data_IF_563259255917
#
_entry.id   IF_563259255917
#
_cell.length_a   1.000
_cell.length_b   1.000
_cell.length_c   1.000
_cell.angle_alpha   90.00
_cell.angle_beta   90.00
_cell.angle_gamma   90.00
#
_symmetry.space_group_name_H-M   'P 1'
#
loop_
_entity.id
_entity.type
_entity.pdbx_description
1 polymer ?
#
# COMPACT_ATOMS: atom_id res chain seq x y z
N UNK A 1 15.79 -44.85 -31.22
CA UNK A 1 13.79 -44.68 -30.74
C UNK A 1 14.20 -44.33 -28.98
N UNK A 2 14.36 -43.42 -28.46
CA UNK A 2 14.31 -42.72 -26.89
C UNK A 2 14.09 -41.37 -26.64
N UNK A 3 13.19 -40.67 -27.13
CA UNK A 3 13.17 -39.44 -27.00
C UNK A 3 11.52 -38.78 -27.62
N UNK A 4 10.66 -38.71 -26.65
CA UNK A 4 9.64 -37.55 -26.37
C UNK A 4 8.49 -38.48 -25.22
N UNK A 5 8.72 -38.17 -24.22
CA UNK A 5 7.96 -37.88 -22.98
C UNK A 5 8.34 -37.21 -22.23
N UNK A 6 8.85 -35.77 -22.26
CA UNK A 6 8.89 -34.96 -21.01
C UNK A 6 8.02 -33.36 -21.68
N UNK A 7 7.76 -33.37 -22.43
CA UNK A 7 6.97 -31.92 -22.55
C UNK A 7 5.43 -31.73 -22.25
N UNK A 8 4.88 -32.88 -22.02
CA UNK A 8 3.55 -32.68 -21.71
C UNK A 8 3.07 -32.21 -19.74
N UNK A 9 4.01 -32.23 -18.59
CA UNK A 9 4.08 -31.98 -17.54
C UNK A 9 4.09 -30.77 -17.44
N UNK A 10 4.81 -29.76 -18.35
CA UNK A 10 5.05 -28.04 -17.50
C UNK A 10 3.62 -27.67 -18.14
N UNK A 11 3.08 -27.91 -19.45
CA UNK A 11 1.78 -26.91 -19.59
C UNK A 11 0.62 -27.59 -18.99
N UNK A 12 0.56 -28.53 -18.18
CA UNK A 12 -0.58 -28.84 -17.41
C UNK A 12 -0.66 -28.19 -15.71
N UNK A 13 0.61 -27.85 -15.09
CA UNK A 13 0.47 -27.13 -14.04
C UNK A 13 0.45 -25.73 -14.50
N UNK A 14 0.76 -25.13 -15.13
CA UNK A 14 0.44 -23.57 -15.51
C UNK A 14 -1.16 -23.53 -15.51
N UNK A 15 -2.08 -24.46 -16.69
CA UNK A 15 -3.26 -24.08 -16.64
C UNK A 15 -3.95 -24.69 -15.42
N UNK A 16 -3.56 -25.48 -14.29
CA UNK A 16 -3.98 -25.79 -13.61
C UNK A 16 -4.41 -24.00 -12.57
N UNK A 17 -3.11 -23.53 -12.35
CA UNK A 17 -3.08 -22.44 -11.79
C UNK A 17 -3.50 -20.97 -12.24
N UNK A 18 -4.08 -21.11 -14.04
CA UNK A 18 -4.83 -20.21 -13.92
C UNK A 18 -6.85 -20.51 -13.56
N UNK A 19 -6.48 -21.82 -13.74
CA UNK A 19 -8.20 -21.50 -13.34
C UNK A 19 -8.51 -21.68 -11.70
N UNK A 20 -7.93 -22.22 -11.30
CA UNK A 20 -7.97 -21.87 -9.80
C UNK A 20 -7.90 -20.50 -9.18
N UNK A 21 -7.03 -19.50 -10.02
CA UNK A 21 -7.52 -18.24 -10.08
C UNK A 21 -8.87 -17.30 -10.26
N UNK A 22 -9.00 -18.04 -11.53
CA UNK A 22 -10.52 -17.61 -11.99
C UNK A 22 -11.60 -18.24 -11.34
N UNK A 23 -11.74 -19.01 -10.82
CA UNK A 23 -12.57 -20.11 -9.97
C UNK A 23 -12.95 -19.21 -8.89
N UNK A 24 -12.26 -18.60 -8.50
CA UNK A 24 -12.21 -17.45 -7.16
C UNK A 24 -12.77 -16.05 -7.48
N UNK A 25 -12.41 -15.85 -8.87
CA UNK A 25 -13.38 -14.34 -8.91
C UNK A 25 -14.82 -14.54 -9.53
N UNK A 26 -15.39 -15.78 -10.19
CA UNK A 26 -16.39 -15.91 -10.59
C UNK A 26 -17.71 -16.08 -9.26
N UNK A 27 -16.87 -16.60 -7.99
CA UNK A 27 -17.62 -16.82 -6.89
C UNK A 27 -18.04 -15.06 -6.38
N UNK A 28 -17.87 -14.02 -7.01
CA UNK A 28 -18.21 -12.07 -6.28
C UNK A 28 -19.09 -12.04 -7.35
N UNK A 29 -19.66 -11.46 -6.45
CA UNK A 29 -21.09 -10.28 -7.35
C UNK A 29 -20.74 -9.02 -7.29
N UNK A 30 -20.99 -8.71 -8.34
CA UNK A 30 -20.51 -7.61 -8.96
C UNK A 30 -21.86 -6.80 -9.42
N UNK A 31 -21.70 -5.54 -9.02
CA UNK A 31 -23.02 -4.47 -9.75
C UNK A 31 -23.31 -4.26 -11.25
N UNK A 32 -24.38 -4.22 -11.35
CA UNK A 32 -24.42 -4.34 -13.32
C UNK A 32 -23.42 -3.02 -13.23
N UNK A 33 -22.66 -2.83 -14.79
CA UNK A 33 -21.63 -1.83 -15.36
C UNK A 33 -20.53 -2.07 -14.58
N UNK A 34 -19.98 -2.71 -13.68
CA UNK A 34 -18.69 -3.18 -13.62
C UNK A 34 -18.45 -3.78 -13.81
N UNK A 35 -17.03 -4.21 -14.36
CA UNK A 35 -15.91 -5.70 -14.55
C UNK A 35 -14.74 -6.12 -14.03
N UNK A 36 -14.84 -7.26 -13.23
CA UNK A 36 -13.97 -7.67 -12.53
C UNK A 36 -12.48 -8.18 -13.20
N UNK A 37 -11.46 -8.11 -13.08
CA UNK A 37 -9.93 -8.56 -13.74
C UNK A 37 -9.21 -8.40 -12.56
N UNK A 38 -7.85 -9.44 -13.00
CA UNK A 38 -6.69 -9.53 -12.00
C UNK A 38 -5.86 -8.96 -12.81
N UNK A 39 -5.33 -7.22 -12.12
CA UNK A 39 -4.88 -6.38 -12.59
C UNK A 39 -2.79 -6.94 -12.39
N UNK A 40 -2.67 -7.44 -11.49
CA UNK A 40 -1.44 -8.63 -11.21
C UNK A 40 -1.16 -9.52 -10.20
N UNK A 41 -0.35 -10.53 -10.07
CA UNK A 41 -0.27 -11.48 -8.97
C UNK A 41 0.62 -11.79 -8.19
N UNK A 42 1.75 -12.47 -7.73
CA UNK A 42 2.48 -13.00 -7.04
C UNK A 42 3.17 -11.62 -5.85
N UNK A 43 1.75 -11.06 -5.26
CA UNK A 43 2.25 -10.03 -4.47
C UNK A 43 2.36 -10.45 -3.07
N UNK A 44 3.60 -10.17 -2.00
CA UNK A 44 3.12 -10.62 -1.02
C UNK A 44 2.55 -9.74 0.20
N UNK A 45 1.66 -9.77 0.50
CA UNK A 45 0.34 -9.36 1.27
C UNK A 45 0.21 -7.89 0.93
N UNK A 46 -0.45 -7.22 -0.41
CA UNK A 46 -0.50 -6.03 -0.65
C UNK A 46 -1.20 -5.59 0.24
N UNK A 47 -1.28 -4.01 0.37
CA UNK A 47 -1.70 -3.00 1.29
C UNK A 47 -2.22 -1.96 0.83
N UNK A 48 -1.75 -0.73 0.54
CA UNK A 48 -2.02 0.58 0.51
C UNK A 48 -1.91 0.21 -0.79
N UNK A 49 -2.65 1.36 -2.15
CA UNK A 49 -2.01 1.28 -3.80
C UNK A 49 -2.63 2.52 -3.73
N UNK A 50 -1.41 3.14 -4.91
CA UNK A 50 -1.42 4.95 -5.12
C UNK A 50 -1.33 4.72 -6.78
N UNK A 51 -1.96 5.16 -7.41
CA UNK A 51 -1.62 5.52 -9.06
C UNK A 51 -0.86 6.26 -9.29
N UNK A 52 0.21 6.36 -10.15
CA UNK A 52 0.88 7.06 -10.76
C UNK A 52 -0.05 8.27 -12.22
N UNK A 53 0.95 9.22 -12.21
CA UNK A 53 0.28 9.97 -13.78
C UNK A 53 0.50 9.23 -15.10
N UNK A 54 1.08 8.65 -14.87
CA UNK A 54 1.20 7.58 -16.52
C UNK A 54 0.72 6.07 -16.51
N UNK A 55 -0.13 6.02 -15.31
CA UNK A 55 -0.85 4.77 -15.08
C UNK A 55 0.19 4.01 -13.81
N UNK A 56 0.77 4.02 -13.92
CA UNK A 56 2.06 3.08 -12.52
C UNK A 56 0.83 2.69 -11.55
N UNK A 57 0.77 1.97 -10.82
CA UNK A 57 0.42 1.24 -9.48
C UNK A 57 0.99 1.20 -8.65
N UNK A 58 1.49 1.74 -7.82
CA UNK A 58 2.44 2.02 -6.82
C UNK A 58 1.82 0.95 -5.64
N UNK A 59 2.03 -0.13 -5.00
CA UNK A 59 1.77 -0.91 -4.08
C UNK A 59 2.91 -1.03 -2.97
N UNK A 60 2.11 -0.81 -1.45
CA UNK A 60 3.33 -0.92 -0.46
C UNK A 60 3.24 -2.56 -0.31
N UNK A 61 3.66 -3.48 -0.06
CA UNK A 61 4.08 -4.78 0.18
C UNK A 61 4.06 -5.07 1.93
N UNK A 62 3.26 -5.87 2.67
CA UNK A 62 3.72 -5.77 4.31
C UNK A 62 4.83 -6.73 4.28
N UNK A 63 5.27 -7.42 3.12
CA UNK A 63 6.63 -8.45 3.15
C UNK A 63 8.10 -7.31 3.10
N UNK A 64 7.69 -5.88 3.23
CA UNK A 64 8.62 -5.32 3.05
C UNK A 64 9.28 -4.40 2.07
N UNK A 65 8.31 -4.78 0.84
CA UNK A 65 8.42 -4.24 -0.58
C UNK A 65 7.74 -2.90 -0.81
N UNK A 66 8.13 -2.09 -1.93
CA UNK A 66 7.71 -1.03 -2.55
C UNK A 66 7.49 -1.69 -4.04
N UNK A 67 6.36 -2.02 -4.58
CA UNK A 67 6.69 -2.06 -6.40
C UNK A 67 5.93 -0.77 -6.70
N UNK A 68 6.24 -0.77 -8.13
CA UNK A 68 5.58 -0.28 -8.98
C UNK A 68 5.28 -1.00 -10.24
N UNK A 69 4.08 -1.35 -10.15
CA UNK A 69 3.20 -2.18 -11.84
C UNK A 69 3.07 -1.55 -13.00
N UNK A 70 3.38 -1.29 -14.12
CA UNK A 70 3.64 -0.97 -15.19
C UNK A 70 2.22 -2.04 -16.34
N UNK A 71 1.29 -1.30 -16.79
CA UNK A 71 0.89 -1.68 -17.61
C UNK A 71 0.41 -0.86 -19.14
N UNK A 72 1.80 -1.22 -19.68
CA UNK A 72 2.28 -0.77 -20.90
C UNK A 72 1.39 -0.82 -22.14
N UNK A 73 0.82 -1.69 -22.10
CA UNK A 73 0.02 -1.86 -23.53
C UNK A 73 -1.41 -1.38 -23.34
N UNK A 74 -1.92 -1.04 -22.07
CA UNK A 74 -3.38 -0.86 -21.28
C UNK A 74 -4.57 -1.53 -21.67
N UNK A 75 -3.70 -3.13 -21.24
CA UNK A 75 -5.01 -3.93 -21.80
C UNK A 75 -5.33 -4.48 -19.74
N UNK A 76 -5.23 -3.65 -19.27
CA UNK A 76 -5.73 -4.10 -17.56
C UNK A 76 -5.01 -5.09 -16.87
N UNK A 77 -3.88 -5.42 -17.34
CA UNK A 77 -2.79 -6.35 -16.81
C UNK A 77 -1.45 -5.78 -16.61
N UNK A 78 -0.69 -5.74 -15.63
CA UNK A 78 0.74 -5.35 -15.28
C UNK A 78 1.61 -6.24 -15.87
N UNK A 79 2.13 -5.46 -17.23
CA UNK A 79 3.38 -6.16 -17.83
C UNK A 79 4.81 -6.56 -16.99
N UNK A 80 4.78 -5.34 -16.26
CA UNK A 80 5.75 -5.73 -15.70
C UNK A 80 6.13 -5.24 -13.68
N UNK A 81 6.69 -5.49 -13.22
CA UNK A 81 6.96 -5.39 -11.86
C UNK A 81 8.47 -4.97 -11.04
N UNK A 82 8.43 -3.71 -10.60
CA UNK A 82 9.58 -3.07 -10.44
C UNK A 82 9.79 -2.91 -8.97
N UNK A 83 10.62 -3.37 -8.29
CA UNK A 83 11.37 -3.27 -7.22
C UNK A 83 11.70 -1.66 -6.95
N UNK A 84 10.84 -0.88 -6.07
CA UNK A 84 11.35 0.69 -5.87
C UNK A 84 11.95 0.58 -4.70
N UNK A 85 11.58 -0.03 -3.62
CA UNK A 85 12.31 -0.06 -2.61
C UNK A 85 12.47 -1.39 -1.42
N UNK A 86 13.33 -2.25 -1.04
CA UNK A 86 12.84 -3.03 -0.07
C UNK A 86 13.65 -3.42 1.14
N UNK A 87 13.76 -4.63 2.04
CA UNK A 87 14.13 -4.44 3.72
C UNK A 87 13.45 -3.64 3.95
N UNK A 88 12.14 -3.09 4.05
CA UNK A 88 11.14 -2.44 5.08
C UNK A 88 10.72 -3.22 5.71
N UNK A 89 10.85 -2.64 7.43
CA UNK A 89 10.18 -2.91 8.33
C UNK A 89 8.55 -2.52 8.02
N UNK A 90 7.57 -3.57 7.84
CA UNK A 90 5.93 -3.51 8.15
C UNK A 90 5.74 -2.16 7.06
N UNK A 91 5.87 -2.64 5.80
CA UNK A 91 5.81 -1.50 4.56
C UNK A 91 4.37 -1.68 4.13
N UNK A 92 3.35 -0.78 4.71
CA UNK A 92 2.04 -0.49 4.22
C UNK A 92 1.78 1.01 3.59
N UNK A 93 1.76 1.41 4.28
CA UNK A 93 1.58 3.61 3.36
C UNK A 93 2.27 3.41 2.31
N UNK A 94 1.23 4.29 1.46
CA UNK A 94 1.39 4.89 0.06
C UNK A 94 0.72 5.77 -0.22
N UNK A 95 1.46 6.83 -0.95
CA UNK A 95 1.16 8.23 -0.95
C UNK A 95 1.89 9.15 -2.15
N UNK A 96 0.99 9.24 -3.01
CA UNK A 96 1.77 10.43 -4.09
C UNK A 96 1.66 11.68 -3.59
N UNK A 97 2.53 12.65 -4.16
CA UNK A 97 2.02 13.86 -4.54
C UNK A 97 3.16 14.67 -5.19
N UNK A 98 2.71 15.61 -6.24
CA UNK A 98 3.71 16.14 -7.29
C UNK A 98 4.38 15.71 -7.62
N UNK A 99 4.04 14.42 -7.93
CA UNK A 99 5.74 13.51 -8.61
C UNK A 99 6.40 12.78 -7.63
N UNK A 100 6.61 12.95 -6.43
CA UNK A 100 7.10 12.17 -5.34
C UNK A 100 6.27 11.34 -4.88
N UNK A 101 7.18 9.68 -4.36
CA UNK A 101 6.65 8.74 -3.79
C UNK A 101 6.92 8.75 -2.47
N UNK A 102 5.70 8.89 -1.43
CA UNK A 102 6.11 8.86 -0.12
C UNK A 102 5.35 7.64 0.48
N UNK A 103 6.09 6.49 1.60
CA UNK A 103 5.87 5.21 2.19
C UNK A 103 6.19 5.21 2.92
N UNK A 104 5.83 4.45 4.26
CA UNK A 104 6.08 4.07 5.33
C UNK A 104 7.09 2.35 5.85
N UNK A 105 7.47 2.79 6.61
CA UNK A 105 7.89 1.59 7.35
C UNK A 105 7.49 1.69 8.74
N UNK A 106 7.29 1.33 10.15
CA UNK A 106 6.37 0.83 11.03
C UNK A 106 6.93 2.23 12.23
N UNK A 107 8.11 2.70 11.63
CA UNK A 107 8.49 3.97 12.45
C UNK A 107 8.94 5.15 11.79
N UNK A 108 8.95 5.20 10.60
CA UNK A 108 9.81 6.03 9.39
C UNK A 108 8.56 5.96 8.40
N UNK A 109 8.65 7.53 7.80
CA UNK A 109 8.29 7.82 6.57
C UNK A 109 9.38 8.39 5.68
N UNK A 110 9.27 7.51 4.10
CA UNK A 110 10.46 8.06 3.33
C UNK A 110 10.14 8.32 2.24
N UNK A 111 10.56 9.47 1.42
CA UNK A 111 9.95 9.60 -0.19
C UNK A 111 11.12 9.42 -1.32
N UNK A 112 10.94 9.22 -2.19
CA UNK A 112 11.55 9.48 -3.37
C UNK A 112 10.79 9.98 -4.71
N UNK A 113 11.59 11.28 -4.67
CA UNK A 113 11.44 12.19 -5.99
C UNK A 113 11.36 12.04 -7.18
N UNK A 114 10.21 12.38 -8.04
CA UNK A 114 10.01 12.40 -9.56
C UNK A 114 10.14 10.62 -9.77
N UNK A 115 9.03 9.89 -8.98
CA UNK A 115 9.27 8.67 -8.87
C UNK A 115 9.33 8.20 -10.68
N UNK A 116 8.15 8.52 -11.36
CA UNK A 116 7.66 8.07 -12.52
C UNK A 116 8.43 8.17 -14.08
N UNK A 117 9.50 9.73 -13.85
CA UNK A 117 10.80 9.82 -14.59
C UNK A 117 11.85 9.20 -13.98
N UNK A 118 12.18 8.63 -12.67
CA UNK A 118 13.16 7.60 -12.58
C UNK A 118 12.77 6.19 -13.23
N UNK A 119 11.47 5.79 -13.20
CA UNK A 119 11.11 4.25 -13.91
C UNK A 119 11.46 4.70 -15.31
N UNK A 120 11.15 6.16 -16.17
CA UNK A 120 11.16 5.88 -17.63
C UNK A 120 12.76 5.87 -18.03
N UNK A 121 13.40 6.45 -17.15
CA UNK A 121 14.97 6.17 -17.64
C UNK A 121 15.55 5.13 -17.31
N UNK A 122 14.72 3.91 -16.74
CA UNK A 122 15.68 3.20 -16.47
C UNK A 122 15.38 2.09 -17.74
N UNK A 123 17.01 1.78 -18.03
CA UNK A 123 17.74 0.92 -19.35
C UNK A 123 18.12 -0.16 -18.15
N UNK A 124 18.00 -1.47 -18.51
CA UNK A 124 18.15 -2.92 -18.05
C UNK A 124 18.95 -2.98 -16.70
N UNK A 125 19.43 -2.01 -15.89
CA UNK A 125 19.92 -2.50 -14.82
C UNK A 125 18.75 -1.46 -13.74
N UNK A 126 18.49 -2.33 -12.76
CA UNK A 126 17.75 -2.22 -12.01
C UNK A 126 18.32 -1.77 -10.73
N UNK A 127 18.60 -0.27 -10.98
CA UNK A 127 19.17 0.60 -9.86
C UNK A 127 17.68 1.01 -8.60
N UNK A 128 18.43 0.39 -7.39
CA UNK A 128 16.72 1.09 -6.75
C UNK A 128 16.94 2.87 -6.29
N UNK A 129 16.01 3.25 -6.73
CA UNK A 129 16.30 5.21 -6.22
C UNK A 129 16.36 5.40 -4.99
N UNK A 130 17.08 6.71 -4.83
CA UNK A 130 17.61 7.35 -3.49
C UNK A 130 16.58 7.26 -2.66
N UNK A 131 16.33 7.21 -1.73
CA UNK A 131 15.13 7.77 -0.36
C UNK A 131 15.35 8.34 0.27
N UNK A 132 14.94 9.23 0.67
CA UNK A 132 15.04 10.81 1.83
C UNK A 132 13.92 10.28 2.60
N UNK A 133 14.44 10.56 4.06
CA UNK A 133 14.04 10.28 5.08
C UNK A 133 13.01 11.37 5.52
N UNK A 134 12.06 11.73 5.48
CA UNK A 134 10.93 12.54 6.30
C UNK A 134 10.22 12.65 7.34
N UNK A 135 10.06 11.56 7.95
CA UNK A 135 9.69 11.35 9.25
C UNK A 135 10.29 10.31 10.00
N UNK A 136 11.13 10.82 11.24
CA UNK A 136 11.41 9.57 11.88
C UNK A 136 11.05 9.12 13.35
N UNK A 137 11.84 8.37 13.87
CA UNK A 137 11.49 7.93 15.37
C UNK A 137 9.81 8.17 16.04
N UNK A 138 8.71 7.74 15.11
CA UNK A 138 7.61 6.98 15.28
C UNK A 138 7.62 5.64 16.05
N UNK A 139 6.44 5.70 16.88
CA UNK A 139 6.32 4.52 17.46
C UNK A 139 6.53 3.83 16.68
N UNK A 140 7.10 2.29 17.39
CA UNK A 140 7.54 0.76 16.74
C UNK A 140 6.86 -0.09 17.01
N UNK A 141 5.90 -0.53 17.81
CA UNK A 141 4.98 -1.05 18.14
C UNK A 141 4.03 -1.59 17.04
N UNK A 142 4.43 -3.43 16.49
CA UNK A 142 3.59 -3.76 15.69
C UNK A 142 2.04 -3.84 15.79
N UNK A 143 1.86 -4.65 17.27
CA UNK A 143 0.38 -4.19 17.03
C UNK A 143 0.07 -2.58 16.44
N UNK A 144 -1.30 -2.95 15.81
CA UNK A 144 -1.92 -1.59 15.13
C UNK A 144 -0.52 -0.36 14.52
N UNK A 145 0.44 -0.61 14.17
CA UNK A 145 1.40 0.00 13.93
C UNK A 145 1.35 0.30 12.32
N UNK A 146 0.65 -0.24 11.96
CA UNK A 146 0.74 -0.33 10.31
C UNK A 146 0.24 1.38 9.72
N UNK A 147 0.47 2.14 8.72
CA UNK A 147 0.02 3.37 8.32
C UNK A 147 -0.53 3.24 6.90
N UNK A 148 -1.57 4.00 7.33
CA UNK A 148 -1.74 4.71 5.67
C UNK A 148 -1.52 6.00 5.51
N UNK A 149 -1.61 6.46 4.35
CA UNK A 149 -0.73 7.73 3.80
C UNK A 149 -1.75 8.34 2.69
N UNK A 150 -1.88 9.76 3.19
CA UNK A 150 -2.47 10.55 2.25
C UNK A 150 -1.79 11.67 2.36
N UNK A 151 -2.13 12.29 0.93
CA UNK A 151 -1.56 13.84 1.39
C UNK A 151 -3.10 14.93 0.88
N UNK A 152 -3.00 16.07 1.64
CA UNK A 152 -4.08 16.96 1.48
C UNK A 152 -3.86 18.01 -0.03
N UNK A 153 -4.39 18.92 0.02
CA UNK A 153 -4.19 19.77 -1.66
C UNK A 153 -3.54 20.71 -1.28
N UNK A 154 -2.70 21.40 0.07
CA UNK A 154 -1.89 22.10 0.35
C UNK A 154 -0.14 21.30 0.64
N UNK A 155 -0.42 19.95 0.04
CA UNK A 155 0.52 19.33 0.53
C UNK A 155 1.51 18.39 2.08
N UNK A 156 0.09 18.84 3.03
CA UNK A 156 0.60 18.35 4.13
C UNK A 156 0.02 16.26 3.99
N UNK A 157 1.13 16.11 4.57
CA UNK A 157 1.15 14.44 4.89
C UNK A 157 0.65 13.98 6.41
N UNK A 158 -0.83 13.36 5.88
CA UNK A 158 -1.45 12.23 6.83
C UNK A 158 -1.07 11.38 6.71
N UNK A 159 -0.88 10.47 8.33
CA UNK A 159 -1.02 9.35 8.68
C UNK A 159 -1.24 8.95 9.83
N UNK A 160 -1.65 7.82 10.20
CA UNK A 160 -2.13 7.16 11.64
C UNK A 160 -1.11 6.48 12.39
N UNK A 161 -1.35 6.39 13.54
CA UNK A 161 -0.54 5.60 14.80
C UNK A 161 -1.49 4.78 15.77
N UNK A 162 -1.44 3.58 15.29
CA UNK A 162 -2.80 2.99 16.24
C UNK A 162 -2.58 2.44 17.63
N UNK A 163 -3.14 2.11 18.40
CA UNK A 163 -2.74 1.92 20.03
C UNK A 163 -2.05 0.71 19.83
N UNK A 164 -1.07 0.41 20.52
CA UNK A 164 -0.14 -0.57 20.55
C UNK A 164 -0.53 -1.87 21.24
N UNK A 165 -1.94 -1.88 21.79
CA UNK A 165 -2.75 -3.02 22.21
C UNK A 165 -4.57 -2.72 22.42
N UNK A 166 -5.23 -4.12 22.30
CA UNK A 166 -6.43 -3.91 22.57
C UNK A 166 -7.15 -3.03 22.97
N UNK A 167 -7.09 -3.11 24.17
CA UNK A 167 -7.69 -1.97 25.30
C UNK A 167 -6.43 -1.27 26.26
N UNK A 168 -5.89 -0.31 25.75
CA UNK A 168 -4.90 0.36 26.45
C UNK A 168 -4.96 1.76 26.69
N UNK A 169 -4.66 2.52 27.96
CA UNK A 169 -4.29 3.91 26.99
C UNK A 169 -2.77 4.38 27.67
N UNK A 170 -1.99 4.45 26.68
CA UNK A 170 -0.41 4.80 26.12
C UNK A 170 -0.06 5.88 26.45
N UNK A 171 1.07 5.78 27.76
CA UNK A 171 1.72 7.31 28.00
C UNK A 171 1.78 8.08 26.80
N UNK A 172 2.92 7.52 25.65
CA UNK A 172 3.21 8.12 24.80
C UNK A 172 2.04 8.90 23.75
N UNK A 173 1.36 9.98 23.33
CA UNK A 173 0.64 10.55 23.24
C UNK A 173 -0.08 10.68 21.55
N UNK A 174 1.38 10.25 21.14
CA UNK A 174 1.39 9.52 19.68
C UNK A 174 0.50 8.19 19.22
N UNK A 175 0.30 7.48 19.98
CA UNK A 175 -0.48 6.13 19.81
C UNK A 175 -1.80 6.91 20.27
N UNK A 176 -2.73 6.20 19.03
CA UNK A 176 -4.32 6.64 18.78
C UNK A 176 -4.96 7.53 18.03
N UNK A 177 -3.74 7.93 17.15
CA UNK A 177 -4.02 9.36 16.56
C UNK A 177 -3.87 9.06 14.97
N UNK A 178 -4.47 10.03 14.60
CA UNK A 178 -4.00 10.75 13.21
C UNK A 178 -3.37 12.06 13.55
N UNK A 179 -1.97 11.76 12.79
CA UNK A 179 -1.33 12.95 12.73
C UNK A 179 -1.01 13.26 11.01
N UNK A 180 -0.71 14.87 11.45
CA UNK A 180 -0.38 15.68 9.83
C UNK A 180 1.25 15.95 10.10
N UNK A 181 1.95 16.13 9.28
CA UNK A 181 2.98 16.26 8.98
C UNK A 181 3.43 17.66 8.02
N UNK A 182 3.79 18.65 8.28
CA UNK A 182 3.90 19.30 7.00
C UNK A 182 5.45 20.56 7.54
N UNK A 183 5.77 20.81 6.32
CA UNK A 183 7.11 21.85 6.60
C UNK A 183 8.20 21.18 8.02
N UNK A 184 8.51 19.99 7.90
CA UNK A 184 9.29 19.34 9.46
C UNK A 184 8.65 19.22 10.48
N UNK A 185 6.95 19.94 10.82
CA UNK A 185 5.97 19.98 12.23
C UNK A 185 5.48 19.02 11.79
N UNK A 186 5.30 18.36 13.07
CA UNK A 186 4.03 17.39 13.30
C UNK A 186 2.90 17.76 14.09
N UNK A 187 1.74 17.59 14.15
CA UNK A 187 0.45 18.42 14.46
C UNK A 187 -0.72 16.74 14.57
N UNK A 188 -1.13 17.28 15.88
CA UNK A 188 -2.36 16.30 15.82
C UNK A 188 -3.64 16.34 15.20
N UNK A 189 -4.47 15.58 14.21
CA UNK A 189 -5.64 15.71 13.40
C UNK A 189 -6.79 15.22 14.47
N UNK A 190 -6.61 13.99 15.17
CA UNK A 190 -7.60 13.30 15.55
C UNK A 190 -6.64 12.60 16.95
N UNK A 191 -7.51 12.54 18.15
CA UNK A 191 -7.15 11.36 19.45
C UNK A 191 -8.45 10.91 19.79
N UNK A 192 -7.66 9.19 20.12
CA UNK A 192 -8.91 8.21 20.26
C UNK A 192 -9.10 7.43 19.46
N UNK A 193 -7.95 7.56 18.29
CA UNK A 193 -8.19 6.89 16.87
C UNK A 193 -7.66 5.41 17.56
N UNK A 194 -8.05 4.37 17.66
CA UNK A 194 -7.54 3.02 17.66
C UNK A 194 -6.83 2.23 16.78
N UNK A 195 -7.15 2.03 15.85
CA UNK A 195 -6.76 1.78 14.96
C UNK A 195 -7.25 2.03 13.23
N UNK A 196 -7.15 3.15 12.98
CA UNK A 196 -7.59 3.37 11.22
C UNK A 196 -6.60 2.73 10.37
N UNK A 197 -7.48 2.36 9.50
CA UNK A 197 -7.06 1.49 8.39
C UNK A 197 -7.18 2.01 6.77
N UNK A 198 -7.96 3.51 6.75
CA UNK A 198 -8.03 4.07 5.83
C UNK A 198 -8.68 5.54 6.44
N UNK A 199 -8.24 6.55 5.18
CA UNK A 199 -8.88 7.65 5.00
C UNK A 199 -8.55 8.52 3.98
N UNK A 200 -9.37 9.48 3.70
CA UNK A 200 -9.60 10.06 2.16
C UNK A 200 -10.23 11.16 3.00
N UNK A 201 -10.41 12.33 2.04
CA UNK A 201 -10.43 13.61 2.08
C UNK A 201 -11.75 13.62 1.03
N UNK A 202 -13.06 14.59 1.48
CA UNK A 202 -14.25 14.84 1.07
C UNK A 202 -14.03 15.35 -0.24
N UNK A 203 -14.36 14.79 -1.73
CA UNK A 203 -14.09 15.99 -3.04
C UNK A 203 -14.19 17.10 -2.88
N UNK A 204 -15.38 17.70 -1.87
CA UNK A 204 -15.96 19.02 -2.53
C UNK A 204 -15.54 19.68 -1.18
N UNK A 205 -15.67 19.35 0.27
CA UNK A 205 -15.31 19.48 1.71
C UNK A 205 -13.99 19.93 2.28
N UNK A 206 -13.35 18.88 1.66
CA UNK A 206 -11.88 18.69 1.80
C UNK A 206 -12.06 18.48 3.16
N UNK A 207 -13.20 18.06 4.18
CA UNK A 207 -12.43 17.37 5.18
C UNK A 207 -11.98 15.64 5.37
N UNK A 208 -11.18 15.60 6.05
CA UNK A 208 -10.96 14.21 6.43
C UNK A 208 -12.14 12.75 6.95
N UNK A 209 -12.43 12.41 6.44
CA UNK A 209 -12.90 11.13 7.01
C UNK A 209 -12.36 10.12 7.22
N UNK A 210 -11.94 9.29 8.20
CA UNK A 210 -11.65 7.76 8.76
C UNK A 210 -12.45 6.55 9.03
N UNK A 211 -11.97 5.85 9.00
CA UNK A 211 -12.46 4.51 9.17
C UNK A 211 -11.98 4.37 10.92
N UNK A 212 -12.47 3.45 11.66
CA UNK A 212 -11.53 2.91 13.15
C UNK A 212 -12.13 1.51 13.43
N UNK A 213 -11.23 0.63 13.84
CA UNK A 213 -11.58 -0.33 14.23
C UNK A 213 -11.73 -0.51 15.68
N UNK A 214 -12.75 -0.69 16.47
CA UNK A 214 -12.74 -0.77 17.87
C UNK A 214 -12.36 -2.44 18.19
N UNK A 215 -12.54 -1.69 19.75
CA UNK A 215 -11.52 -2.69 20.39
C UNK A 215 -12.17 -4.84 19.91
N UNK A 216 -11.47 -5.62 20.01
CA UNK A 216 -12.39 -7.06 20.24
C UNK A 216 -12.65 -7.50 21.05
N UNK A 217 -13.50 -8.61 20.63
CA UNK A 217 -14.06 -9.25 22.29
C UNK A 217 -15.26 -8.48 22.68
N UNK A 218 -16.13 -7.53 21.50
CA UNK A 218 -17.41 -7.16 22.54
C UNK A 218 -18.06 -8.05 22.45
N UNK A 219 -18.49 -9.14 21.86
CA UNK A 219 -19.48 -9.66 22.01
C UNK A 219 -20.24 -9.80 20.89
N UNK A 220 -21.58 -11.02 20.55
CA UNK A 220 -22.42 -10.93 19.77
C UNK A 220 -23.11 -9.73 20.05
N UNK A 221 -23.21 -8.76 20.77
CA UNK A 221 -24.32 -7.92 20.79
C UNK A 221 -24.19 -6.64 20.90
N UNK A 222 -22.83 -6.03 19.79
CA UNK A 222 -22.41 -5.06 20.31
C UNK A 222 -22.20 -4.70 18.57
#
# INVERSE_FOLDING_TARGET
>A
MRGFKLIAFGICFLLINYKLLAENLDSLIIEPGFELSIFATDLDSPRQMAEGKNGTIFVAERGGQILGLIDSDNNGQADSKIIIADNLSYSTGISLFEGDLYFSEISKIWKIENIEEFLSKQSSRQEMPKKILVVDNLPDDTWHGWKWLKHDQDGSLYFNIGAPCNICLSENPQYASILKFKDGDLSYVAKGVRNSVGFDFHPITKKLFFTDNGRDWLGDDS
#
